data_IF_216242076004
#
_entry.id   IF_216242076004
#
_cell.length_a   1.000
_cell.length_b   1.000
_cell.length_c   1.000
_cell.angle_alpha   90.00
_cell.angle_beta   90.00
_cell.angle_gamma   90.00
#
_symmetry.space_group_name_H-M   'P 1'
#
loop_
_entity.id
_entity.type
_entity.pdbx_description
1 polymer ?
#
# COMPACT_ATOMS: atom_id res chain seq x y z
N UNK A 1 -59.45 17.85 -61.27
CA UNK A 1 -57.92 17.69 -61.60
C UNK A 1 -57.04 18.67 -60.79
N UNK A 2 -57.07 18.37 -60.01
CA UNK A 2 -55.95 19.10 -59.44
C UNK A 2 -55.52 17.70 -58.05
N UNK A 3 -54.44 17.62 -57.90
CA UNK A 3 -53.34 16.79 -56.88
C UNK A 3 -52.70 17.79 -56.14
N UNK A 4 -53.49 17.31 -54.93
CA UNK A 4 -53.21 18.26 -53.61
C UNK A 4 -52.11 17.01 -53.09
N UNK A 5 -50.53 17.82 -53.09
CA UNK A 5 -50.04 16.67 -52.16
C UNK A 5 -49.85 16.90 -51.02
N UNK A 6 -50.00 15.89 -50.38
CA UNK A 6 -50.34 15.74 -48.81
C UNK A 6 -48.34 15.70 -48.84
N UNK A 7 -48.46 16.33 -47.94
CA UNK A 7 -46.56 16.89 -47.00
C UNK A 7 -47.49 16.10 -45.27
N UNK A 8 -46.73 14.72 -45.52
CA UNK A 8 -46.20 14.23 -44.35
C UNK A 8 -45.26 15.39 -43.04
N UNK A 9 -45.89 15.85 -42.42
CA UNK A 9 -45.04 16.56 -41.40
C UNK A 9 -44.45 15.12 -40.07
N UNK A 10 -43.09 14.69 -40.53
CA UNK A 10 -42.70 13.97 -39.45
C UNK A 10 -41.86 15.15 -38.62
N UNK A 11 -43.11 14.72 -37.58
CA UNK A 11 -42.30 15.05 -36.25
C UNK A 11 -41.28 14.28 -35.47
N UNK A 12 -40.13 14.59 -35.60
CA UNK A 12 -38.91 14.02 -34.94
C UNK A 12 -38.74 14.23 -33.63
N UNK A 13 -39.65 13.74 -32.42
CA UNK A 13 -39.68 14.26 -31.23
C UNK A 13 -38.05 13.52 -31.08
N UNK A 14 -36.89 14.72 -30.99
CA UNK A 14 -35.46 14.33 -30.37
C UNK A 14 -35.58 14.27 -28.39
N UNK A 15 -35.44 13.37 -28.12
CA UNK A 15 -36.00 13.21 -26.92
C UNK A 15 -34.43 13.38 -26.11
N UNK A 16 -33.97 14.61 -26.50
CA UNK A 16 -32.59 14.76 -25.12
C UNK A 16 -33.04 14.07 -23.91
N UNK A 17 -32.50 13.07 -23.90
CA UNK A 17 -32.40 12.27 -22.60
C UNK A 17 -30.93 13.49 -22.08
N UNK A 18 -31.47 14.04 -21.74
CA UNK A 18 -30.11 14.41 -20.27
C UNK A 18 -28.97 13.81 -19.60
N UNK A 19 -28.45 12.74 -20.57
CA UNK A 19 -27.85 11.83 -19.50
C UNK A 19 -27.11 13.04 -18.61
N UNK A 20 -27.41 13.01 -17.43
CA UNK A 20 -26.45 13.57 -16.15
C UNK A 20 -25.49 12.59 -15.78
N UNK A 21 -24.28 12.19 -17.33
CA UNK A 21 -22.52 11.78 -17.42
C UNK A 21 -22.54 12.79 -15.72
N UNK A 22 -22.35 12.15 -14.50
CA UNK A 22 -21.08 12.66 -13.78
C UNK A 22 -19.57 12.59 -14.51
N UNK A 23 -19.55 13.65 -14.58
CA UNK A 23 -18.04 13.95 -15.35
C UNK A 23 -17.11 12.97 -14.51
N UNK A 24 -16.06 12.15 -14.82
CA UNK A 24 -15.59 11.33 -14.19
C UNK A 24 -14.38 12.37 -13.65
N UNK A 25 -13.89 12.63 -12.42
CA UNK A 25 -13.46 13.13 -12.17
C UNK A 25 -11.72 12.61 -12.51
N UNK A 26 -11.03 13.63 -13.63
CA UNK A 26 -9.58 13.07 -14.13
C UNK A 26 -8.51 12.62 -12.98
N UNK A 27 -7.87 11.59 -13.33
CA UNK A 27 -7.38 10.97 -11.98
C UNK A 27 -6.38 11.67 -10.96
N UNK A 28 -6.24 12.43 -12.12
CA UNK A 28 -4.96 13.96 -11.49
C UNK A 28 -5.35 14.97 -10.99
N UNK A 29 -6.90 15.06 -10.95
CA UNK A 29 -7.08 16.35 -10.64
C UNK A 29 -7.05 16.73 -9.47
N UNK A 30 -7.00 18.35 -9.17
CA UNK A 30 -7.05 18.69 -8.10
C UNK A 30 -7.61 18.26 -6.63
N UNK A 31 -7.70 17.49 -5.63
CA UNK A 31 -8.32 17.51 -4.30
C UNK A 31 -9.16 15.73 -4.62
N UNK A 32 -8.33 15.00 -5.57
CA UNK A 32 -8.57 13.91 -5.76
C UNK A 32 -7.55 12.97 -4.69
N UNK A 33 -8.26 11.88 -3.68
CA UNK A 33 -8.19 11.35 -2.56
C UNK A 33 -6.91 10.28 -2.77
N UNK A 34 -7.06 9.82 -4.01
CA UNK A 34 -5.51 9.05 -4.09
C UNK A 34 -4.72 9.46 -5.04
N UNK A 35 -2.95 9.21 -5.15
CA UNK A 35 -2.66 8.78 -3.94
C UNK A 35 -2.99 9.70 -2.44
N UNK A 36 -2.78 8.98 -1.47
CA UNK A 36 -3.13 9.76 -0.41
C UNK A 36 -1.45 10.80 0.09
N UNK A 37 -0.65 10.09 -0.03
CA UNK A 37 0.57 11.03 -0.14
C UNK A 37 1.43 11.37 -1.00
N UNK A 38 1.44 13.12 -1.02
CA UNK A 38 1.94 13.34 -2.32
C UNK A 38 3.97 12.59 -2.57
N UNK A 39 4.29 12.22 -4.18
CA UNK A 39 5.51 11.34 -4.07
C UNK A 39 5.39 9.82 -4.41
N UNK A 40 6.16 9.62 -4.67
CA UNK A 40 6.59 7.84 -5.27
C UNK A 40 6.78 7.01 -3.90
N UNK A 41 6.16 6.13 -3.51
CA UNK A 41 6.15 5.37 -2.72
C UNK A 41 5.15 4.26 -2.98
N UNK A 42 5.77 3.01 -1.81
CA UNK A 42 5.16 1.86 -1.75
C UNK A 42 5.38 1.01 -0.96
N UNK A 43 5.06 -0.27 -0.73
CA UNK A 43 5.03 -1.05 -0.06
C UNK A 43 4.24 -0.37 1.42
N UNK A 44 3.16 0.26 1.41
CA UNK A 44 2.74 0.81 2.62
C UNK A 44 2.32 -0.35 3.83
N UNK A 45 3.26 -0.12 5.04
CA UNK A 45 2.95 0.04 6.35
C UNK A 45 1.33 0.81 7.11
N UNK A 46 0.99 0.49 7.44
CA UNK A 46 0.12 1.68 8.15
C UNK A 46 -0.56 1.09 9.40
N UNK A 47 -0.06 2.25 10.60
CA UNK A 47 -0.30 1.70 12.01
C UNK A 47 -1.13 3.21 12.64
N UNK A 48 -2.09 2.96 13.62
CA UNK A 48 -2.28 4.19 14.57
C UNK A 48 -1.96 3.65 16.10
N UNK A 49 -0.96 4.67 16.89
CA UNK A 49 -0.68 4.38 18.33
C UNK A 49 -1.31 5.51 18.58
N UNK A 50 -2.05 5.21 19.71
CA UNK A 50 -2.72 6.13 20.61
C UNK A 50 -3.95 6.90 19.49
N UNK A 51 -3.56 8.21 19.48
CA UNK A 51 -4.58 9.20 18.39
C UNK A 51 -4.21 9.45 16.91
N UNK A 52 -2.54 8.56 16.14
CA UNK A 52 -2.28 9.52 15.52
C UNK A 52 -1.58 8.03 14.41
N UNK A 53 -1.97 8.38 13.57
CA UNK A 53 -1.65 7.42 12.04
C UNK A 53 0.02 7.72 11.43
N UNK A 54 0.39 6.60 11.39
CA UNK A 54 1.68 6.26 10.78
C UNK A 54 1.70 5.48 9.60
N UNK A 55 2.54 6.17 8.62
CA UNK A 55 2.93 5.54 7.23
C UNK A 55 3.96 5.30 6.93
N UNK A 56 4.69 4.04 7.07
CA UNK A 56 5.72 3.34 6.75
C UNK A 56 5.99 2.99 5.40
N UNK A 57 6.84 3.36 4.24
CA UNK A 57 6.85 2.75 2.92
C UNK A 57 7.98 2.77 2.53
N UNK A 58 8.71 2.08 1.28
CA UNK A 58 9.70 2.10 0.31
C UNK A 58 9.47 3.32 -0.24
N UNK A 59 10.44 3.77 -0.23
CA UNK A 59 11.06 5.28 -1.00
C UNK A 59 10.66 5.02 -2.85
N UNK A 60 10.27 5.48 -3.46
CA UNK A 60 10.51 4.92 -5.27
C UNK A 60 11.16 6.60 -5.56
N UNK A 61 11.60 5.96 -7.31
CA UNK A 61 11.54 7.45 -7.99
C UNK A 61 12.80 7.49 -8.80
N UNK A 62 13.64 7.00 -7.83
CA UNK A 62 15.08 6.61 -8.55
C UNK A 62 15.42 5.38 -8.99
N UNK A 63 14.69 4.09 -8.45
CA UNK A 63 14.43 2.84 -8.38
C UNK A 63 13.90 2.42 -7.62
N UNK A 64 13.77 1.14 -7.23
CA UNK A 64 12.77 0.40 -6.00
C UNK A 64 13.78 0.37 -4.88
N UNK A 65 13.28 1.54 -3.89
CA UNK A 65 13.39 1.46 -2.32
C UNK A 65 15.00 2.37 -2.51
N UNK A 66 15.54 3.05 -3.30
CA UNK A 66 16.33 3.71 -3.71
C UNK A 66 16.12 5.65 -2.56
N UNK A 67 15.56 5.52 -1.67
CA UNK A 67 15.89 6.26 -0.69
C UNK A 67 16.21 6.14 0.93
N UNK A 68 15.58 7.30 1.87
CA UNK A 68 15.59 7.08 2.71
C UNK A 68 15.04 6.63 4.17
N UNK A 69 14.88 5.93 5.15
CA UNK A 69 13.70 5.34 5.66
C UNK A 69 13.14 6.65 5.87
N UNK A 70 11.77 6.90 6.11
CA UNK A 70 10.97 7.48 7.05
C UNK A 70 9.84 7.59 6.98
N UNK A 71 8.93 7.98 8.27
CA UNK A 71 7.45 7.93 8.45
C UNK A 71 7.25 9.18 8.03
N UNK A 72 5.86 8.92 7.86
CA UNK A 72 4.33 9.97 7.53
C UNK A 72 3.78 9.93 9.04
N UNK A 73 3.45 11.21 9.17
CA UNK A 73 2.29 11.04 10.45
C UNK A 73 1.15 11.57 10.31
N UNK A 74 0.13 11.47 10.44
CA UNK A 74 -1.20 12.39 10.78
C UNK A 74 -2.15 11.63 11.77
N UNK A 75 -3.17 13.14 12.12
CA UNK A 75 -3.91 12.71 13.07
C UNK A 75 -5.64 12.62 12.66
N UNK A 76 -5.51 12.87 11.27
CA UNK A 76 -6.91 12.68 10.27
C UNK A 76 -6.83 11.97 9.28
N UNK A 77 -6.21 11.19 9.20
CA UNK A 77 -5.91 10.73 7.36
C UNK A 77 -5.53 11.20 6.55
N UNK A 78 -5.54 12.68 6.56
CA UNK A 78 -5.69 13.28 5.25
C UNK A 78 -4.36 14.73 5.06
N UNK A 79 -4.62 14.91 6.41
CA UNK A 79 -3.00 16.07 6.12
C UNK A 79 -1.80 15.14 7.20
N UNK A 80 -0.58 15.00 6.13
CA UNK A 80 0.40 14.21 6.31
C UNK A 80 1.73 15.10 6.40
N UNK A 81 2.09 14.47 7.80
CA UNK A 81 3.52 15.15 7.87
C UNK A 81 4.44 14.26 8.15
N UNK A 82 5.76 15.01 6.87
CA UNK A 82 7.02 13.88 6.37
C UNK A 82 7.96 13.90 8.12
N UNK A 83 8.71 12.72 8.30
CA UNK A 83 9.47 12.87 9.28
C UNK A 83 10.19 11.72 8.79
N UNK A 84 11.86 12.18 9.11
CA UNK A 84 12.92 11.59 9.02
C UNK A 84 13.13 10.23 9.66
N UNK A 85 13.64 9.16 9.52
CA UNK A 85 13.76 8.36 9.95
C UNK A 85 15.72 8.57 10.65
N UNK A 86 16.00 7.77 11.78
CA UNK A 86 17.92 7.65 11.81
C UNK A 86 18.53 7.14 11.49
N UNK A 87 17.62 5.48 11.64
CA UNK A 87 18.28 3.81 11.23
C UNK A 87 17.06 3.58 10.43
N UNK A 88 16.93 2.52 9.52
CA UNK A 88 18.51 2.43 8.75
C UNK A 88 19.16 3.81 8.11
N UNK A 89 20.73 3.05 7.44
CA UNK A 89 21.42 4.25 6.82
C UNK A 89 21.56 4.19 5.72
N UNK A 90 21.04 2.90 5.36
CA UNK A 90 21.03 2.55 4.03
C UNK A 90 19.98 3.00 2.85
N UNK A 91 19.95 3.19 1.90
CA UNK A 91 19.18 4.22 0.92
C UNK A 91 18.51 3.20 0.05
N UNK A 92 18.41 1.61 0.68
CA UNK A 92 17.93 -0.17 0.14
C UNK A 92 17.32 -0.37 1.10
N UNK A 93 15.91 0.38 1.74
CA UNK A 93 14.83 -0.02 2.33
C UNK A 93 13.55 -0.62 1.63
N UNK A 94 13.29 -1.68 1.71
CA UNK A 94 12.04 -2.09 1.27
C UNK A 94 10.82 -2.75 2.14
N UNK A 95 9.72 -2.68 1.85
CA UNK A 95 8.34 -3.17 2.26
C UNK A 95 8.81 -2.92 4.04
N UNK A 96 8.67 -2.16 4.81
CA UNK A 96 9.26 -1.82 6.11
C UNK A 96 7.50 -2.13 7.28
N UNK A 97 7.57 -2.79 8.16
CA UNK A 97 6.62 -3.10 9.35
C UNK A 97 6.68 -2.53 10.34
N UNK A 98 5.61 -2.18 11.22
CA UNK A 98 6.20 -1.72 12.50
C UNK A 98 4.83 -2.01 13.49
N UNK A 99 4.90 -2.36 14.23
CA UNK A 99 4.52 -3.10 15.75
C UNK A 99 5.12 -2.62 17.06
N UNK A 100 3.80 -2.38 17.68
CA UNK A 100 4.23 -2.61 19.29
C UNK A 100 4.16 -3.91 20.07
N UNK A 101 4.69 -3.83 20.66
CA UNK A 101 5.37 -5.17 21.70
C UNK A 101 4.36 -5.06 23.33
N UNK A 102 4.52 -6.10 23.58
CA UNK A 102 3.92 -5.97 25.08
C UNK A 102 4.96 -5.78 26.07
N UNK A 103 5.93 -5.35 25.87
CA UNK A 103 6.83 -5.30 26.24
C UNK A 103 7.12 -3.40 26.48
N UNK A 104 6.16 -2.93 25.87
CA UNK A 104 6.11 -1.19 25.52
C UNK A 104 6.51 -1.04 24.48
N UNK A 105 7.80 -1.26 23.73
CA UNK A 105 8.97 -1.33 22.90
C UNK A 105 7.90 -0.90 21.32
N UNK A 106 8.49 -0.57 20.58
CA UNK A 106 7.76 -0.61 19.00
C UNK A 106 9.22 -1.08 18.32
N UNK A 107 8.52 -2.11 17.59
CA UNK A 107 9.56 -3.36 16.11
C UNK A 107 9.68 -2.56 14.90
N UNK A 108 10.82 -2.03 14.22
CA UNK A 108 10.75 -1.48 13.24
C UNK A 108 11.47 -3.00 12.09
N UNK A 109 10.84 -3.41 11.38
CA UNK A 109 11.32 -4.53 10.40
C UNK A 109 11.20 -3.75 8.76
N UNK A 110 12.38 -4.36 8.36
CA UNK A 110 12.36 -4.20 6.82
C UNK A 110 13.03 -4.81 6.28
N UNK A 111 12.93 -4.86 4.85
CA UNK A 111 14.65 -6.03 3.93
C UNK A 111 15.03 -5.29 3.48
N UNK A 112 16.57 -5.88 2.70
CA UNK A 112 17.69 -5.42 2.14
C UNK A 112 18.33 -6.49 1.37
N UNK A 113 18.41 -6.62 0.22
CA UNK A 113 17.49 -7.53 -0.54
C UNK A 113 16.69 -8.22 -0.26
N UNK A 114 17.31 -9.34 0.40
CA UNK A 114 16.58 -10.58 0.62
C UNK A 114 16.94 -11.27 2.30
N UNK A 115 16.83 -10.75 3.13
CA UNK A 115 17.45 -10.70 4.38
C UNK A 115 16.43 -9.24 4.87
N UNK A 116 15.67 -9.92 6.38
CA UNK A 116 15.28 -9.19 7.31
C UNK A 116 15.83 -8.43 8.51
N UNK A 117 16.00 -7.14 8.56
CA UNK A 117 16.36 -6.60 9.55
C UNK A 117 14.98 -5.86 10.84
N UNK A 118 15.77 -5.79 12.34
CA UNK A 118 14.61 -5.28 12.99
C UNK A 118 15.10 -4.45 13.80
N UNK A 119 14.89 -3.35 13.70
CA UNK A 119 15.19 -2.31 15.10
C UNK A 119 14.00 -2.63 15.94
N UNK A 120 14.74 -1.94 17.17
CA UNK A 120 13.52 -1.22 18.12
C UNK A 120 13.97 0.35 18.94
N UNK A 121 12.68 0.35 19.55
CA UNK A 121 12.72 1.92 19.64
C UNK A 121 11.69 2.49 20.66
N UNK A 122 11.61 3.02 21.74
CA UNK A 122 10.44 3.26 22.54
C UNK A 122 9.56 4.38 22.22
N UNK A 123 9.54 4.48 20.80
CA UNK A 123 8.72 5.55 20.27
C UNK A 123 8.18 4.81 18.77
N UNK A 124 7.52 5.09 17.96
CA UNK A 124 6.97 4.34 16.14
C UNK A 124 7.83 4.88 15.76
N UNK A 125 8.51 6.65 15.84
CA UNK A 125 9.55 7.16 15.17
C UNK A 125 10.80 7.22 15.25
N UNK A 126 11.25 5.59 16.32
CA UNK A 126 12.65 5.98 16.65
C UNK A 126 12.81 6.98 17.19
N UNK A 127 14.24 7.59 18.25
CA UNK A 127 15.45 6.80 17.68
C UNK A 127 15.46 5.36 17.42
N UNK A 128 15.64 4.52 16.92
CA UNK A 128 15.66 3.29 16.15
C UNK A 128 17.49 2.60 16.70
N UNK A 129 17.41 1.56 16.96
CA UNK A 129 18.33 0.57 17.54
C UNK A 129 18.18 -0.82 17.17
N UNK A 130 19.06 -1.48 15.97
CA UNK A 130 19.24 -2.46 15.65
C UNK A 130 19.19 -3.46 16.84
N UNK A 131 18.43 -4.52 16.76
CA UNK A 131 17.65 -5.26 17.98
C UNK A 131 18.78 -6.19 18.32
N UNK A 132 19.81 -6.67 17.86
CA UNK A 132 20.73 -7.39 17.55
C UNK A 132 22.23 -6.46 18.06
N UNK A 133 22.04 -5.31 18.01
CA UNK A 133 23.27 -4.69 18.62
C UNK A 133 24.07 -3.81 17.10
N UNK A 134 24.63 -4.84 16.38
CA UNK A 134 25.03 -4.38 14.99
C UNK A 134 24.38 -3.55 14.35
N UNK A 135 24.47 -2.14 13.65
CA UNK A 135 23.69 -1.64 13.03
C UNK A 135 23.14 -2.53 11.60
N UNK A 136 24.12 -3.15 11.11
CA UNK A 136 23.46 -4.26 9.57
C UNK A 136 23.04 -5.47 10.03
N UNK A 137 23.28 -5.52 10.98
CA UNK A 137 22.85 -7.56 11.73
C UNK A 137 21.63 -7.67 11.17
N UNK A 138 21.34 -8.91 10.59
CA UNK A 138 20.71 -9.56 10.12
C UNK A 138 19.65 -10.43 10.63
N UNK A 139 17.94 -10.32 10.83
CA UNK A 139 17.25 -11.22 12.04
C UNK A 139 16.71 -12.69 11.27
N UNK A 140 16.75 -12.45 10.09
CA UNK A 140 16.07 -13.25 9.27
C UNK A 140 17.24 -13.54 7.85
N UNK A 141 17.77 -14.35 7.73
CA UNK A 141 18.61 -14.64 6.87
C UNK A 141 17.88 -15.07 5.51
N UNK A 142 18.36 -15.09 4.27
CA UNK A 142 17.57 -15.23 2.58
C UNK A 142 17.72 -17.08 2.93
N UNK A 143 16.69 -17.27 2.58
CA UNK A 143 16.21 -18.56 2.84
C UNK A 143 16.04 -19.39 4.24
N UNK A 144 16.37 -18.68 5.44
CA UNK A 144 15.68 -19.06 6.61
C UNK A 144 15.38 -19.61 6.63
N UNK A 145 13.59 -20.29 5.95
CA UNK A 145 12.81 -21.11 5.82
C UNK A 145 13.02 -21.52 4.52
N UNK A 146 13.30 -23.02 4.39
CA UNK A 146 13.47 -23.36 2.90
C UNK A 146 12.89 -23.28 2.48
N UNK A 147 12.53 -23.01 0.58
CA UNK A 147 11.85 -22.42 -0.64
C UNK A 147 10.82 -20.75 -0.01
N UNK A 148 11.37 -20.62 0.51
CA UNK A 148 10.75 -19.07 1.05
C UNK A 148 11.99 -18.30 0.64
N UNK A 149 12.61 -17.10 -0.19
CA UNK A 149 13.40 -16.22 -0.23
C UNK A 149 12.60 -15.07 0.55
N UNK A 150 13.78 -14.36 1.50
CA UNK A 150 13.45 -13.52 2.36
C UNK A 150 13.52 -11.98 2.11
N UNK A 151 12.00 -11.49 1.62
CA UNK A 151 11.43 -10.37 1.75
C UNK A 151 10.36 -9.30 2.45
N UNK A 152 9.92 -8.71 2.37
CA UNK A 152 8.56 -8.37 3.15
C UNK A 152 8.59 -9.08 4.41
N UNK A 153 8.73 -8.41 5.42
CA UNK A 153 8.56 -9.24 6.55
C UNK A 153 7.38 -7.97 7.26
N UNK A 154 6.58 -8.84 7.46
CA UNK A 154 4.87 -8.40 8.10
C UNK A 154 4.81 -9.03 9.56
N UNK A 155 4.47 -8.16 10.02
CA UNK A 155 4.12 -9.06 11.86
C UNK A 155 2.90 -9.18 12.25
N UNK A 156 2.45 -9.92 12.89
CA UNK A 156 0.79 -10.10 12.96
C UNK A 156 1.24 -10.58 15.11
N UNK A 157 0.30 -9.56 15.73
CA UNK A 157 0.34 -9.76 16.97
C UNK A 157 -1.24 -10.23 17.71
N UNK A 158 -1.46 -11.76 17.74
CA UNK A 158 -2.36 -12.48 18.47
C UNK A 158 -3.15 -11.37 19.81
N UNK A 159 -3.93 -12.48 20.12
CA UNK A 159 -4.69 -12.05 21.35
C UNK A 159 -4.02 -12.30 22.34
N UNK A 160 -3.20 -13.79 22.46
CA UNK A 160 -2.43 -13.66 23.57
C UNK A 160 -1.25 -13.18 23.59
N UNK A 161 -0.74 -11.72 22.70
CA UNK A 161 0.17 -11.34 22.65
C UNK A 161 1.55 -12.24 22.13
N UNK A 162 1.63 -13.22 21.37
CA UNK A 162 2.55 -13.86 20.66
C UNK A 162 2.64 -13.08 19.35
N UNK A 163 3.56 -12.62 19.04
CA UNK A 163 3.97 -12.59 17.67
C UNK A 163 4.48 -13.43 16.77
N UNK A 164 3.38 -13.01 15.47
CA UNK A 164 4.40 -13.79 14.29
C UNK A 164 5.00 -12.89 13.03
N UNK A 165 5.76 -13.27 12.25
CA UNK A 165 6.80 -12.72 11.31
C UNK A 165 6.65 -13.48 10.06
N UNK A 166 6.01 -12.86 9.08
CA UNK A 166 5.59 -13.67 7.62
C UNK A 166 6.72 -12.94 6.35
N UNK A 167 6.86 -13.86 5.62
CA UNK A 167 7.73 -12.89 4.69
C UNK A 167 8.24 -13.72 3.34
N UNK A 168 8.44 -13.15 2.37
CA UNK A 168 9.06 -13.79 0.86
C UNK A 168 7.33 -13.83 0.15
N UNK A 169 7.77 -14.21 -0.85
CA UNK A 169 8.80 -15.01 -2.08
C UNK A 169 9.08 -14.02 -2.79
N UNK A 170 10.03 -13.47 -4.19
CA UNK A 170 10.14 -12.46 -4.58
C UNK A 170 9.29 -13.90 -5.88
N UNK A 171 8.63 -14.23 -6.54
CA UNK A 171 8.41 -14.65 -7.45
C UNK A 171 7.65 -15.74 -7.01
N UNK A 172 6.61 -16.60 -8.18
CA UNK A 172 5.65 -17.45 -8.05
C UNK A 172 6.82 -18.83 -8.84
N UNK A 173 6.82 -19.64 -7.56
CA UNK A 173 8.14 -20.93 -7.98
C UNK A 173 7.12 -22.10 -7.94
N UNK A 174 7.58 -23.21 -8.16
CA UNK A 174 6.80 -24.43 -7.76
C UNK A 174 7.54 -24.81 -6.33
N UNK A 175 7.12 -25.23 -5.61
CA UNK A 175 7.24 -25.46 -4.37
C UNK A 175 7.59 -24.58 -3.24
N UNK A 176 7.88 -23.61 -3.94
CA UNK A 176 7.92 -22.31 -3.11
C UNK A 176 6.39 -21.72 -2.31
N UNK A 177 6.76 -20.85 -1.21
CA UNK A 177 5.98 -19.72 -0.68
C UNK A 177 6.20 -18.75 0.09
N UNK A 178 5.10 -18.48 1.44
CA UNK A 178 5.29 -17.58 2.12
C UNK A 178 6.24 -18.59 3.36
N UNK A 179 7.45 -17.86 4.24
CA UNK A 179 7.94 -17.77 5.19
C UNK A 179 7.07 -17.41 6.29
N UNK A 180 6.69 -18.24 7.75
CA UNK A 180 6.20 -17.91 8.56
C UNK A 180 6.94 -18.27 9.67
N UNK A 181 7.05 -17.35 10.81
CA UNK A 181 7.36 -17.83 12.27
C UNK A 181 7.06 -17.43 13.39
N UNK A 182 6.77 -17.69 14.52
CA UNK A 182 6.26 -17.48 16.03
C UNK A 182 7.68 -16.79 16.33
N UNK A 183 7.94 -15.52 16.30
CA UNK A 183 9.06 -15.03 17.25
C UNK A 183 9.25 -15.08 18.98
N UNK A 184 10.33 -15.20 19.35
CA UNK A 184 10.49 -15.82 20.79
C UNK A 184 10.44 -14.02 21.60
N UNK A 185 10.02 -14.28 23.08
CA UNK A 185 9.74 -13.39 23.91
C UNK A 185 11.04 -12.32 23.75
N UNK A 186 12.31 -12.21 23.30
CA UNK A 186 13.08 -11.30 23.22
C UNK A 186 13.21 -10.88 21.89
N UNK A 187 12.61 -11.37 20.91
CA UNK A 187 12.34 -10.60 19.58
C UNK A 187 13.62 -10.74 18.58
N UNK A 188 14.20 -11.64 19.25
CA UNK A 188 15.70 -11.75 18.65
C UNK A 188 15.79 -13.38 17.78
N UNK A 189 14.88 -14.62 17.93
CA UNK A 189 15.03 -15.51 17.52
C UNK A 189 13.44 -16.45 17.04
N UNK A 190 12.91 -17.30 16.73
CA UNK A 190 11.99 -18.03 16.44
C UNK A 190 11.95 -19.16 17.20
N UNK A 191 10.84 -19.39 17.66
CA UNK A 191 10.49 -20.69 18.62
C UNK A 191 9.25 -21.42 17.82
N UNK A 192 9.39 -21.49 16.16
CA UNK A 192 8.46 -22.28 15.29
C UNK A 192 8.54 -21.43 14.30
N UNK A 193 8.98 -22.07 13.03
CA UNK A 193 8.70 -21.69 11.78
C UNK A 193 8.21 -22.73 10.90
N UNK A 194 7.52 -22.24 9.86
CA UNK A 194 6.83 -22.70 8.56
C UNK A 194 7.06 -22.44 7.25
N UNK A 195 6.96 -22.81 6.47
CA UNK A 195 6.85 -22.71 4.80
C UNK A 195 4.92 -22.76 4.84
N UNK A 196 4.36 -21.60 4.29
CA UNK A 196 2.40 -21.80 4.10
C UNK A 196 3.30 -21.73 2.35
N UNK A 197 2.88 -23.39 1.80
CA UNK A 197 3.40 -23.34 0.58
C UNK A 197 2.54 -22.54 -0.56
N UNK A 198 2.72 -22.39 -1.56
CA UNK A 198 1.38 -22.11 -2.83
C UNK A 198 0.50 -23.19 -2.85
N UNK A 199 0.06 -23.83 -2.45
CA UNK A 199 -0.75 -24.60 -2.42
C UNK A 199 -1.84 -24.62 -1.56
N UNK A 200 -1.58 -23.83 -0.47
CA UNK A 200 -2.56 -23.21 0.80
C UNK A 200 -2.70 -21.61 0.52
N UNK A 201 -1.41 -21.06 -0.19
CA UNK A 201 -1.60 -19.87 -0.96
C UNK A 201 -1.54 -19.51 -2.37
N UNK A 202 -2.42 -19.76 -2.98
CA UNK A 202 -2.29 -19.59 -4.40
C UNK A 202 -1.64 -19.10 -5.40
N UNK A 203 -0.91 -18.89 -5.72
CA UNK A 203 0.21 -18.06 -6.86
C UNK A 203 0.55 -16.78 -5.85
N UNK A 204 1.40 -17.18 -4.45
CA UNK A 204 1.74 -16.40 -3.41
C UNK A 204 3.14 -15.80 -4.48
N UNK A 205 3.49 -14.50 -4.53
CA UNK A 205 4.23 -13.48 -5.11
C UNK A 205 5.23 -13.36 -4.19
N UNK A 206 4.37 -12.20 -3.41
CA UNK A 206 5.24 -11.50 -2.16
C UNK A 206 3.84 -11.00 -1.08
N UNK A 207 4.52 -10.13 -0.67
CA UNK A 207 3.65 -9.11 0.26
C UNK A 207 3.09 -9.99 1.19
N UNK A 208 3.15 -10.72 2.31
CA UNK A 208 2.12 -11.33 2.77
C UNK A 208 1.58 -10.26 4.02
N UNK A 209 0.66 -10.20 4.01
CA UNK A 209 -0.28 -9.72 5.85
C UNK A 209 -1.18 -10.76 6.20
N UNK A 210 -1.34 -10.52 7.34
CA UNK A 210 -2.16 -11.65 8.15
C UNK A 210 -2.75 -10.33 9.30
N UNK A 211 -3.76 -10.76 9.30
CA UNK A 211 -4.86 -10.07 10.33
C UNK A 211 -5.83 -10.92 10.80
N UNK A 212 -6.53 -11.09 12.31
CA UNK A 212 -7.48 -12.00 13.00
C UNK A 212 -9.10 -10.95 12.98
N UNK A 213 -9.89 -11.55 12.63
CA UNK A 213 -11.38 -11.35 12.93
C UNK A 213 -12.00 -12.59 12.93
N UNK A 214 -13.11 -12.19 13.97
CA UNK A 214 -14.00 -13.35 14.78
C UNK A 214 -13.20 -14.35 14.70
N UNK A 215 -12.08 -14.50 15.50
CA UNK A 215 -11.41 -16.01 15.52
C UNK A 215 -10.90 -16.74 14.24
N UNK A 216 -10.79 -15.83 13.49
CA UNK A 216 -10.34 -16.15 11.52
C UNK A 216 -9.13 -15.58 11.30
N UNK A 217 -8.04 -16.43 11.14
CA UNK A 217 -7.10 -15.71 10.11
C UNK A 217 -7.27 -15.85 9.03
N UNK A 218 -6.73 -14.57 8.48
CA UNK A 218 -6.92 -13.65 7.04
C UNK A 218 -5.14 -13.11 6.44
N UNK A 219 -5.04 -14.91 5.75
CA UNK A 219 -3.63 -14.13 4.80
C UNK A 219 -4.10 -13.55 3.46
N UNK A 220 -3.57 -12.71 3.66
CA UNK A 220 -3.79 -12.06 2.36
C UNK A 220 -2.36 -11.69 1.64
N UNK A 221 -1.97 -11.84 0.41
CA UNK A 221 -0.59 -11.62 -0.35
C UNK A 221 -0.83 -10.74 -1.72
N UNK A 222 0.19 -10.66 -2.27
CA UNK A 222 0.38 -9.76 -3.42
C UNK A 222 0.68 -11.17 -4.65
N UNK A 223 -0.21 -11.34 -5.86
CA UNK A 223 0.17 -12.18 -6.86
C UNK A 223 0.55 -11.31 -8.20
N UNK A 224 0.60 -12.02 -9.43
CA UNK A 224 1.19 -11.48 -10.45
C UNK A 224 2.25 -11.12 -10.52
N UNK A 225 2.60 -9.95 -11.21
CA UNK A 225 4.05 -9.53 -11.46
C UNK A 225 4.24 -7.82 -10.92
N UNK A 226 4.86 -7.82 -9.99
CA UNK A 226 4.87 -6.17 -9.54
C UNK A 226 5.22 -5.15 -10.48
N UNK A 227 5.63 -5.53 -11.78
CA UNK A 227 5.87 -4.82 -12.52
C UNK A 227 4.92 -4.32 -13.84
N UNK A 228 3.79 -5.06 -13.07
CA UNK A 228 2.73 -5.02 -14.64
C UNK A 228 0.96 -4.66 -13.90
N UNK A 229 0.14 -4.79 -14.66
CA UNK A 229 -1.46 -4.97 -14.66
C UNK A 229 -1.83 -6.12 -13.84
N UNK A 230 -1.10 -7.38 -14.22
CA UNK A 230 -0.71 -8.07 -13.44
C UNK A 230 -1.51 -8.73 -11.53
N UNK A 231 -0.59 -7.06 -11.11
CA UNK A 231 0.12 -7.41 -9.54
C UNK A 231 -1.79 -7.41 -8.92
N UNK A 232 -1.73 -7.63 -8.45
CA UNK A 232 -2.89 -7.97 -7.20
C UNK A 232 -3.13 -8.42 -6.28
N UNK A 233 -4.24 -8.71 -5.36
CA UNK A 233 -4.32 -9.02 -3.71
C UNK A 233 -5.20 -10.04 -3.51
N UNK A 234 -5.11 -10.94 -3.14
CA UNK A 234 -5.32 -12.32 -2.99
C UNK A 234 -5.38 -12.88 -1.57
N UNK A 235 -6.56 -13.58 -1.17
CA UNK A 235 -6.48 -14.24 0.40
C UNK A 235 -7.08 -15.42 0.52
N UNK A 236 -6.51 -16.28 1.98
CA UNK A 236 -6.45 -17.50 2.15
C UNK A 236 -6.88 -17.36 3.39
N UNK A 237 -7.82 -18.16 4.51
CA UNK A 237 -8.42 -18.51 5.93
C UNK A 237 -8.23 -19.40 6.21
N UNK A 238 -7.47 -19.56 7.74
CA UNK A 238 -7.23 -20.10 8.40
C UNK A 238 -7.86 -20.34 10.10
N UNK A 239 -7.85 -21.09 10.92
CA UNK A 239 -8.22 -21.25 12.39
C UNK A 239 -6.93 -21.09 12.89
N UNK A 240 -5.62 -20.92 12.50
CA UNK A 240 -4.46 -20.85 13.00
C UNK A 240 -3.45 -19.73 12.60
N UNK A 241 -2.59 -19.57 13.03
CA UNK A 241 -2.02 -18.11 12.73
C UNK A 241 -1.05 -18.30 11.27
N UNK A 242 -0.66 -19.50 11.66
CA UNK A 242 0.63 -19.94 10.41
C UNK A 242 0.11 -21.13 9.98
N UNK A 243 -1.25 -20.82 9.46
CA UNK A 243 -2.33 -22.26 8.90
C UNK A 243 -2.40 -23.76 9.30
N UNK A 244 -2.66 -24.73 8.82
CA UNK A 244 -2.94 -24.51 7.17
C UNK A 244 -4.00 -23.54 6.97
N UNK A 245 -3.80 -22.57 5.33
CA UNK A 245 -4.30 -21.93 4.87
C UNK A 245 -5.31 -22.57 3.97
N UNK A 246 -6.77 -22.06 3.40
CA UNK A 246 -7.64 -22.47 2.57
C UNK A 246 -7.68 -21.06 1.62
N UNK A 247 -7.75 -21.47 0.51
CA UNK A 247 -7.25 -20.26 -0.42
C UNK A 247 -8.95 -19.58 -0.99
N UNK A 248 -9.31 -18.40 -1.21
CA UNK A 248 -10.46 -17.99 -1.14
C UNK A 248 -10.86 -16.67 -2.11
N UNK A 249 -9.88 -16.52 -3.15
CA UNK A 249 -10.13 -15.67 -4.43
C UNK A 249 -9.61 -14.52 -4.30
N UNK A 250 -9.05 -13.92 -5.06
CA UNK A 250 -8.47 -12.57 -5.51
C UNK A 250 -9.83 -11.83 -5.04
N UNK A 251 -8.74 -10.16 -4.32
CA UNK A 251 -10.37 -8.58 -3.50
C UNK A 251 -9.36 -7.95 -3.67
N UNK A 252 -8.33 -7.52 -4.66
CA UNK A 252 -7.90 -6.15 -5.60
C UNK A 252 -6.85 -6.73 -6.75
N UNK A 253 -7.43 -6.04 -7.30
CA UNK A 253 -7.02 -5.92 -8.84
C UNK A 253 -7.04 -4.62 -9.72
N UNK A 254 -6.44 -4.81 -10.65
CA UNK A 254 -6.64 -3.16 -11.68
C UNK A 254 -8.03 -3.47 -11.88
N UNK A 255 -8.63 -2.12 -11.95
CA UNK A 255 -9.41 -1.54 -11.94
C UNK A 255 -9.96 -1.88 -13.88
N UNK A 256 -11.52 -1.94 -14.25
CA UNK A 256 -11.59 -2.19 -15.54
C UNK A 256 -11.38 -1.07 -16.69
N UNK A 257 -11.37 0.15 -16.43
CA UNK A 257 -10.73 1.29 -17.14
C UNK A 257 -9.09 1.37 -17.23
N UNK A 258 -8.43 0.35 -16.32
CA UNK A 258 -6.75 0.31 -16.42
C UNK A 258 -6.12 1.59 -15.87
N UNK A 259 -7.44 2.63 -15.32
CA UNK A 259 -6.56 3.74 -14.74
C UNK A 259 -5.57 3.68 -13.37
N UNK A 260 -6.23 2.56 -12.61
CA UNK A 260 -5.33 2.20 -11.64
C UNK A 260 -4.65 0.82 -12.00
N UNK A 261 -3.55 0.46 -12.06
CA UNK A 261 -2.68 -0.50 -12.60
C UNK A 261 -1.79 -1.11 -12.09
N UNK A 262 -2.17 -2.19 -11.27
CA UNK A 262 -0.90 -3.26 -10.83
C UNK A 262 -0.96 -3.12 -8.96
N UNK A 263 -2.37 -2.62 -8.45
CA UNK A 263 -2.50 -2.60 -6.60
C UNK A 263 -2.53 -3.71 -6.06
N UNK A 264 -1.41 -3.43 -5.05
CA UNK A 264 -0.86 -4.78 -4.30
C UNK A 264 -0.32 -4.42 -3.14
N UNK A 265 0.74 -4.96 -2.66
CA UNK A 265 1.48 -4.97 -1.55
C UNK A 265 0.67 -4.21 -0.44
N UNK A 266 -0.07 -4.51 0.12
CA UNK A 266 -1.03 -3.69 1.00
C UNK A 266 -1.14 -4.38 2.70
N UNK A 267 -1.37 -3.13 3.48
CA UNK A 267 -1.58 -2.94 4.54
C UNK A 267 -2.74 -2.99 5.24
N UNK A 268 -3.47 -3.11 6.32
CA UNK A 268 -5.42 -3.46 6.81
C UNK A 268 -4.91 -2.13 7.59
N UNK A 269 -5.84 -0.90 7.75
CA UNK A 269 -5.95 -0.41 9.22
C UNK A 269 -7.52 -0.47 9.29
N UNK A 270 -7.62 -1.36 10.69
CA UNK A 270 -9.02 -0.90 11.52
C UNK A 270 -8.86 -0.02 12.53
N UNK A 271 -10.34 0.50 12.06
CA UNK A 271 -10.63 2.14 12.79
C UNK A 271 -11.82 1.65 12.85
N UNK A 272 -12.19 1.51 14.54
CA UNK A 272 -13.57 1.08 15.19
C UNK A 272 -14.03 -0.37 14.56
N UNK A 273 -15.37 -0.31 13.58
CA UNK A 273 -15.67 -1.53 12.85
C UNK A 273 -15.40 -1.23 11.63
N UNK A 274 -14.93 -0.39 11.40
CA UNK A 274 -14.81 -0.15 9.70
C UNK A 274 -13.08 -0.60 9.48
N UNK A 275 -13.10 -1.39 8.26
CA UNK A 275 -11.48 -1.57 7.56
C UNK A 275 -11.13 -0.92 6.38
N UNK A 276 -9.78 -0.82 6.23
CA UNK A 276 -9.38 -0.11 5.45
C UNK A 276 -7.87 -0.62 4.51
N UNK A 277 -7.96 -0.74 3.41
CA UNK A 277 -6.87 -1.63 2.81
C UNK A 277 -5.95 -0.10 1.94
N UNK A 278 -5.18 -0.47 2.84
CA UNK A 278 -3.72 0.67 2.18
C UNK A 278 -2.86 0.18 1.34
N UNK A 279 -2.50 0.63 0.25
CA UNK A 279 -1.97 -0.44 -1.00
C UNK A 279 -1.11 0.77 -1.77
N UNK A 280 -0.19 0.07 -2.49
CA UNK A 280 0.03 0.68 -3.63
C UNK A 280 -0.16 1.20 -5.18
N UNK A 281 -0.46 1.38 -5.86
CA UNK A 281 -0.78 1.30 -7.54
C UNK A 281 0.62 1.81 -8.63
N UNK A 282 0.68 1.48 -9.62
CA UNK A 282 1.45 2.34 -10.59
C UNK A 282 1.34 4.15 -10.76
N UNK A 283 2.36 4.66 -11.03
CA UNK A 283 2.20 6.01 -11.45
C UNK A 283 0.78 6.16 -12.85
N UNK A 284 -0.06 7.29 -12.73
CA UNK A 284 -0.91 7.41 -13.81
C UNK A 284 -0.79 8.64 -14.78
N UNK A 285 -0.58 8.70 -16.18
CA UNK A 285 -0.40 7.34 -16.40
C UNK A 285 1.07 6.65 -16.45
N UNK A 286 0.87 4.92 -16.88
CA UNK A 286 2.15 4.10 -16.30
C UNK A 286 2.97 4.34 -17.05
N UNK A 287 3.89 5.07 -16.19
CA UNK A 287 5.56 5.23 -17.08
C UNK A 287 6.02 4.21 -17.81
N UNK A 288 5.98 3.18 -16.77
CA UNK A 288 6.86 1.82 -17.61
C UNK A 288 8.55 1.81 -17.09
N UNK A 289 8.43 2.87 -16.38
CA UNK A 289 10.35 3.17 -16.01
C UNK A 289 10.84 3.28 -14.93
N UNK A 290 11.27 2.10 -14.04
CA UNK A 290 11.32 2.34 -12.85
C UNK A 290 9.87 1.70 -11.87
N UNK A 291 10.29 1.90 -10.88
CA UNK A 291 9.71 2.15 -9.56
C UNK A 291 8.48 3.42 -9.23
N UNK A 292 7.60 3.70 -9.65
CA UNK A 292 6.56 5.05 -9.64
C UNK A 292 5.41 4.90 -8.80
N UNK A 293 5.62 4.10 -7.58
CA UNK A 293 4.24 3.51 -7.59
C UNK A 293 3.57 4.56 -6.56
N UNK A 294 2.59 5.03 -6.12
CA UNK A 294 1.60 5.98 -5.43
C UNK A 294 1.05 5.02 -4.13
N UNK A 295 0.94 5.84 -3.39
CA UNK A 295 -0.12 4.90 -1.88
C UNK A 295 -1.81 5.30 -2.20
N UNK A 296 -2.61 4.87 -2.17
CA UNK A 296 -3.64 4.64 -2.25
C UNK A 296 -4.49 3.63 -0.67
N UNK A 297 -5.61 4.14 -0.65
CA UNK A 297 -6.59 3.45 0.24
C UNK A 297 -7.74 3.80 -0.21
N UNK A 298 -8.95 2.38 0.05
CA UNK A 298 -10.22 2.37 -0.05
C UNK A 298 -10.43 1.33 1.06
N UNK A 299 -12.18 1.17 0.99
CA UNK A 299 -12.73 0.65 2.67
C UNK A 299 -12.57 -0.66 1.73
N UNK A 300 -12.54 -1.53 2.75
CA UNK A 300 -12.32 -2.51 2.96
C UNK A 300 -13.85 -3.68 3.68
N UNK A 301 -14.54 -4.48 3.07
CA UNK A 301 -15.80 -4.67 3.95
C UNK A 301 -16.03 -6.43 3.41
N UNK A 302 -16.90 -6.74 4.63
CA UNK A 302 -17.08 -8.37 4.57
C UNK A 302 -18.44 -8.56 4.34
N UNK A 303 -18.49 -9.98 3.93
CA UNK A 303 -19.86 -10.46 3.54
C UNK A 303 -20.28 -10.65 5.04
N UNK A 304 -21.58 -11.69 5.12
CA UNK A 304 -22.23 -12.16 5.97
C UNK A 304 -21.63 -13.17 6.47
N UNK A 305 -21.29 -13.90 5.65
CA UNK A 305 -19.83 -15.35 5.86
C UNK A 305 -18.84 -15.23 6.36
N UNK A 306 -18.38 -13.74 6.52
CA UNK A 306 -16.87 -13.83 6.55
C UNK A 306 -16.02 -13.32 5.42
N UNK A 307 -16.38 -13.37 4.08
CA UNK A 307 -15.15 -13.43 3.00
C UNK A 307 -15.68 -12.11 2.76
N UNK A 308 -14.24 -11.37 2.22
CA UNK A 308 -13.55 -10.18 2.06
C UNK A 308 -14.26 -9.88 0.55
N UNK A 309 -15.14 -8.95 0.85
CA UNK A 309 -15.45 -8.49 -0.89
C UNK A 309 -14.92 -8.14 -1.60
N UNK A 310 -14.27 -8.46 -2.60
CA UNK A 310 -13.93 -7.88 -3.75
C UNK A 310 -13.71 -5.99 -3.50
N UNK A 311 -12.65 -5.64 -3.70
CA UNK A 311 -12.40 -3.88 -3.42
C UNK A 311 -12.16 -3.29 -4.49
N UNK A 312 -13.32 -2.24 -4.87
CA UNK A 312 -13.38 -1.39 -5.92
C UNK A 312 -12.18 -0.21 -5.47
N UNK A 313 -10.61 -0.35 -6.81
CA UNK A 313 -9.79 0.36 -6.08
C UNK A 313 -10.49 1.93 -7.01
N UNK A 314 -10.22 2.81 -5.85
CA UNK A 314 -10.85 4.31 -6.65
C UNK A 314 -9.60 5.57 -6.12
N UNK A 315 -9.73 6.62 -7.31
CA UNK A 315 -9.49 7.60 -7.44
C UNK A 315 -9.47 8.58 -5.96
N UNK A 316 -10.36 8.44 -5.39
CA UNK A 316 -11.36 9.15 -4.97
C UNK A 316 -10.74 9.14 -3.27
N UNK A 317 -10.44 7.43 -3.07
CA UNK A 317 -10.19 7.30 -1.50
C UNK A 317 -11.22 7.45 -0.87
N UNK A 318 -10.58 7.39 0.40
CA UNK A 318 -11.77 7.38 1.36
C UNK A 318 -12.28 8.89 2.34
N UNK A 319 -10.91 10.13 1.88
CA UNK A 319 -11.47 11.18 2.81
C UNK A 319 -11.02 11.26 4.19
N UNK A 320 -10.81 12.05 4.68
CA UNK A 320 -10.73 12.12 6.22
C UNK A 320 -11.48 10.92 7.25
N UNK A 321 -10.56 10.63 8.47
CA UNK A 321 -11.11 9.73 9.24
C UNK A 321 -11.36 10.45 10.60
N UNK A 322 -11.39 11.41 10.52
CA UNK A 322 -11.73 12.48 11.85
C UNK A 322 -13.08 13.12 11.51
N UNK A 323 -14.55 13.10 11.56
CA UNK A 323 -15.36 13.52 11.63
C UNK A 323 -15.42 15.39 11.31
N UNK A 324 -13.98 15.88 11.64
CA UNK A 324 -14.15 17.17 11.96
C UNK A 324 -13.24 17.99 11.38
N UNK A 325 -12.59 16.99 10.47
CA UNK A 325 -11.03 18.01 10.08
C UNK A 325 -11.11 17.97 8.28
N UNK A 326 -10.89 18.99 7.70
CA UNK A 326 -10.96 19.39 6.24
C UNK A 326 -9.41 19.60 6.11
N UNK A 327 -9.10 18.87 4.96
CA UNK A 327 -7.96 19.17 4.03
C UNK A 327 -7.39 20.36 3.99
N UNK A 328 -6.20 20.90 4.66
CA UNK A 328 -5.43 21.97 4.79
C UNK A 328 -5.49 22.65 3.04
N UNK A 329 -6.16 23.69 3.30
CA UNK A 329 -6.16 24.86 2.66
C UNK A 329 -4.62 25.23 1.36
N UNK A 330 -4.21 24.59 0.49
CA UNK A 330 -3.14 24.83 -0.22
C UNK A 330 -2.95 26.44 -0.93
N UNK A 331 -1.96 27.34 0.31
CA UNK A 331 -2.46 28.76 -0.14
C UNK A 331 -1.20 29.10 -1.27
N UNK A 332 -0.48 28.15 -1.80
CA UNK A 332 -0.13 28.06 -2.83
C UNK A 332 -1.04 27.77 -4.10
N UNK A 333 -1.95 27.25 -4.18
CA UNK A 333 -3.13 26.57 -5.27
C UNK A 333 -3.15 27.80 -6.73
N UNK A 334 -2.36 27.54 -7.67
CA UNK A 334 -2.30 28.19 -9.28
C UNK A 334 -1.90 29.39 -8.95
N UNK A 335 -0.58 29.15 -7.68
CA UNK A 335 0.44 30.42 -8.09
C UNK A 335 1.01 30.30 -9.14
N UNK A 336 1.42 31.70 -9.34
CA UNK A 336 2.62 31.61 -10.59
C UNK A 336 3.85 31.05 -10.24
N UNK A 337 4.63 29.65 -10.72
CA UNK A 337 5.81 29.21 -10.34
C UNK A 337 6.47 29.88 -11.61
N UNK A 338 8.00 29.82 -11.14
CA UNK A 338 8.99 29.15 -12.38
C UNK A 338 10.41 28.59 -11.37
N UNK A 339 10.98 27.70 -12.52
CA UNK A 339 12.10 27.08 -11.92
C UNK A 339 12.98 27.21 -12.83
N UNK A 340 14.37 27.44 -12.69
CA UNK A 340 15.54 27.16 -13.67
C UNK A 340 15.61 26.20 -14.28
N UNK A 341 15.03 24.80 -14.42
CA UNK A 341 15.07 23.63 -14.98
C UNK A 341 13.91 22.68 -14.54
N UNK A 342 12.92 21.48 -15.30
CA UNK A 342 12.50 20.59 -14.45
C UNK A 342 13.01 19.29 -16.01
N UNK A 343 12.58 18.44 -14.75
CA UNK A 343 13.46 16.92 -15.63
C UNK A 343 12.74 16.56 -17.44
N UNK A 344 11.58 16.46 -17.37
CA UNK A 344 10.99 16.33 -18.33
C UNK A 344 9.39 17.39 -18.65
N UNK A 345 8.30 17.23 -19.64
CA UNK A 345 6.79 17.74 -19.64
C UNK A 345 6.16 17.10 -18.27
N UNK A 346 6.49 15.68 -17.75
CA UNK A 346 5.82 15.11 -16.93
C UNK A 346 6.10 15.45 -15.47
N UNK A 347 6.66 16.63 -15.32
CA UNK A 347 7.91 17.02 -13.97
C UNK A 347 7.59 18.28 -13.83
N UNK A 348 6.90 19.32 -14.39
CA UNK A 348 6.72 20.81 -14.59
C UNK A 348 6.68 21.67 -13.10
N UNK A 349 7.43 22.65 -12.98
CA UNK A 349 7.02 23.31 -11.67
C UNK A 349 5.63 23.64 -11.40
N UNK A 350 4.67 24.01 -12.35
CA UNK A 350 3.21 24.02 -11.85
C UNK A 350 2.75 23.41 -11.13
N UNK A 351 3.14 21.74 -11.37
CA UNK A 351 2.78 20.85 -10.58
C UNK A 351 3.16 20.80 -8.76
N UNK A 352 3.81 21.81 -8.64
CA UNK A 352 4.30 21.97 -6.99
C UNK A 352 3.45 22.75 -6.44
N UNK A 353 2.53 23.00 -7.30
CA UNK A 353 1.11 23.98 -6.43
C UNK A 353 -0.23 23.92 -7.33
N UNK A 354 -0.66 22.33 -7.66
CA UNK A 354 -2.07 22.36 -8.00
C UNK A 354 -2.47 21.90 -7.37
N UNK A 355 -2.06 21.21 -6.18
CA UNK A 355 -3.10 20.35 -5.11
C UNK A 355 -3.55 19.17 -5.72
N UNK A 356 -2.17 18.42 -6.37
CA UNK A 356 -2.50 17.23 -7.15
C UNK A 356 -1.60 16.25 -6.50
N UNK A 357 -1.56 15.23 -5.50
CA UNK A 357 -0.87 14.39 -5.08
C UNK A 357 0.11 13.29 -5.62
N UNK A 358 -0.86 13.23 -7.34
CA UNK A 358 -0.57 12.52 -7.96
C UNK A 358 0.49 13.00 -9.05
N UNK A 359 0.71 14.36 -8.59
CA UNK A 359 2.04 14.96 -9.46
C UNK A 359 3.22 15.54 -8.98
N UNK A 360 4.06 15.41 -9.69
CA UNK A 360 5.25 16.60 -9.13
C UNK A 360 6.39 17.24 -9.36
N UNK A 361 7.12 18.34 -9.10
CA UNK A 361 8.21 18.87 -9.61
C UNK A 361 9.31 18.13 -9.57
N UNK A 362 10.29 18.21 -10.43
CA UNK A 362 11.24 17.06 -10.44
C UNK A 362 12.07 18.24 -11.24
N UNK A 363 13.46 18.46 -10.07
CA UNK A 363 14.49 19.99 -10.65
C UNK A 363 15.79 18.94 -11.31
N UNK A 364 16.21 19.27 -12.42
CA UNK A 364 17.45 18.71 -12.91
C UNK A 364 19.05 19.14 -12.06
N UNK A 365 18.76 19.90 -10.81
CA UNK A 365 19.91 19.96 -10.03
C UNK A 365 19.86 18.67 -8.87
N UNK A 366 19.18 18.12 -8.78
CA UNK A 366 18.41 17.31 -7.86
C UNK A 366 18.74 15.57 -8.28
N UNK A 367 18.89 15.69 -9.56
CA UNK A 367 19.36 14.48 -9.74
C UNK A 367 21.19 13.53 -10.05
#
# INVERSE_FOLDING_TARGET
RDRMNKIRLVVASLLLGAATGFAQKPFNASGTGNPIIPGYFADPTVKKFGDTYYMYATTDGSGAGFGPAQVWTSKDFVNWTLMPMNWPDSHWIWAPDVMKHTDGNYYYFYCQPCMIHCGVSETPRGPWKNILGESEAVLVPDRFVTNAITLDGQTFVDDDGSVYLYWGTWGIYKGFGCGAGKLASDMKSFTETRLIPNTEATDFFEAPFVMKRKGIYYFMYSSGSCHDHTYRVQYATSDKPMGPYTYRGCILETNTDGTIHGPGHHSVLKEGNEYYMVYHRHDNPHSNRGFHRQLCVDRMEFAEDGSIKSLIPTHDGIGALASSVVKSKNLALGAKVRASSFYDAGFRPEYAVDDNNGTLWLSLIHI
#
